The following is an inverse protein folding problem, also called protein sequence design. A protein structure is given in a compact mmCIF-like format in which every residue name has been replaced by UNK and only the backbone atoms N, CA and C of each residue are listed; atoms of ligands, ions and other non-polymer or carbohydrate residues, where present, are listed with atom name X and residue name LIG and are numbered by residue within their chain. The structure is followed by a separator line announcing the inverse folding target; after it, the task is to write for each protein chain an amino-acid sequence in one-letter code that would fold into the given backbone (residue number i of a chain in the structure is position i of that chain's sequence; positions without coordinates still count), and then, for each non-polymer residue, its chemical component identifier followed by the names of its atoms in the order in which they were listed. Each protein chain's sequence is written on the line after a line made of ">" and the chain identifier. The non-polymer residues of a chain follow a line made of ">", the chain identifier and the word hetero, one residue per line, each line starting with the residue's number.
data_IF_939473698821
#
_entry.id   IF_939473698821
#
_cell.length_a   1.000
_cell.length_b   1.000
_cell.length_c   1.000
_cell.angle_alpha   90.00
_cell.angle_beta   90.00
_cell.angle_gamma   90.00
#
_symmetry.space_group_name_H-M   'P 1'
#
loop_
_entity.id
_entity.type
_entity.pdbx_description
1 polymer ?
#
# COMPACT_ATOMS: atom_id res chain seq x y z
N UNK A 1 5.09 13.07 10.94
CA UNK A 1 4.28 12.79 9.06
C UNK A 1 2.53 12.38 9.52
N UNK A 2 2.01 12.55 8.23
CA UNK A 2 0.45 12.30 8.89
C UNK A 2 -0.06 10.84 8.39
N UNK A 3 -0.71 10.59 9.16
CA UNK A 3 -1.00 9.16 9.53
C UNK A 3 -2.63 9.10 9.31
N UNK A 4 -3.43 7.80 8.28
CA UNK A 4 -4.44 7.63 8.63
C UNK A 4 -4.76 6.51 9.52
N UNK A 5 -5.79 6.27 10.39
CA UNK A 5 -6.06 5.08 10.87
C UNK A 5 -7.27 4.52 10.14
N UNK A 6 -7.11 3.15 9.47
CA UNK A 6 -8.42 2.83 9.34
C UNK A 6 -8.52 1.19 10.25
N UNK A 7 -10.06 0.68 9.60
CA UNK A 7 -10.36 -0.75 10.31
C UNK A 7 -9.11 -1.35 10.92
N UNK A 8 -8.46 -1.83 9.60
CA UNK A 8 -7.61 -2.74 9.69
C UNK A 8 -6.25 -2.76 9.59
N UNK A 9 -6.03 -1.37 9.70
CA UNK A 9 -3.75 -1.22 9.84
C UNK A 9 -4.22 0.73 9.62
N UNK A 10 -2.72 1.04 9.79
CA UNK A 10 -2.77 2.71 9.56
C UNK A 10 -1.98 2.64 8.43
N UNK A 11 -2.32 3.72 7.55
CA UNK A 11 -1.49 4.02 6.07
C UNK A 11 -0.65 5.49 6.56
N UNK A 12 0.61 5.57 5.95
CA UNK A 12 1.42 6.77 5.91
C UNK A 12 1.69 7.22 4.48
N UNK A 13 2.57 8.14 4.11
CA UNK A 13 2.59 8.42 2.80
C UNK A 13 4.29 7.92 2.99
N UNK A 14 4.51 7.48 1.98
CA UNK A 14 5.91 6.66 1.87
C UNK A 14 5.35 4.98 1.72
N UNK A 15 4.80 4.70 1.90
CA UNK A 15 4.07 2.82 2.63
C UNK A 15 4.10 2.65 0.72
N UNK A 16 4.77 1.36 1.18
CA UNK A 16 4.71 0.53 -0.33
C UNK A 16 3.61 -0.72 0.16
N UNK A 17 2.86 -0.73 -0.81
CA UNK A 17 2.38 -1.91 -0.82
C UNK A 17 2.42 -3.18 -1.92
N UNK A 18 2.44 -4.18 -1.84
CA UNK A 18 2.69 -5.50 -2.82
C UNK A 18 1.52 -6.35 -3.00
N UNK A 19 1.09 -6.44 -4.50
CA UNK A 19 -0.31 -7.42 -5.24
C UNK A 19 0.76 -8.52 -5.80
N UNK A 20 0.80 -9.88 -5.47
CA UNK A 20 1.34 -10.48 -6.51
C UNK A 20 0.05 -11.45 -7.29
N UNK A 21 0.37 -11.99 -8.30
CA UNK A 21 -0.67 -12.77 -8.73
C UNK A 21 -0.44 -13.32 -9.86
N UNK A 22 -1.36 -14.36 -10.50
CA UNK A 22 -0.45 -15.23 -11.61
C UNK A 22 0.15 -16.55 -11.04
N UNK A 23 0.16 -17.77 -11.53
CA UNK A 23 0.53 -19.55 -11.42
C UNK A 23 2.37 -18.83 -11.38
N UNK A 24 2.88 -19.36 -10.04
CA UNK A 24 3.92 -18.99 -10.00
C UNK A 24 4.43 -17.15 -9.06
N UNK A 25 3.46 -16.63 -9.12
CA UNK A 25 3.66 -15.51 -8.63
C UNK A 25 4.41 -14.70 -9.51
N UNK A 26 4.64 -14.63 -10.85
CA UNK A 26 5.43 -13.95 -11.89
C UNK A 26 4.92 -12.73 -11.62
N UNK A 27 3.12 -11.98 -11.53
CA UNK A 27 3.66 -10.47 -11.90
C UNK A 27 3.25 -10.48 -10.36
N UNK A 28 3.98 -8.79 -9.97
CA UNK A 28 3.96 -8.78 -8.66
C UNK A 28 4.21 -7.15 -9.25
N UNK A 29 3.11 -6.34 -8.81
CA UNK A 29 3.20 -4.97 -8.49
C UNK A 29 3.11 -4.20 -7.11
N UNK A 30 4.06 -2.79 -7.16
CA UNK A 30 4.23 -2.27 -6.24
C UNK A 30 3.61 -0.96 -6.49
N UNK A 31 3.10 -0.03 -5.04
CA UNK A 31 2.34 0.65 -4.91
C UNK A 31 2.70 1.58 -3.63
N UNK A 32 2.98 3.27 -4.08
CA UNK A 32 3.77 3.64 -3.16
C UNK A 32 2.27 4.94 -2.86
N UNK A 33 2.40 4.93 -1.49
CA UNK A 33 1.38 6.06 -0.75
C UNK A 33 1.83 7.15 -1.29
N UNK A 34 1.56 8.40 -2.17
CA UNK A 34 1.92 9.58 -2.80
C UNK A 34 1.34 10.73 -1.44
N UNK A 35 0.03 10.67 -1.52
CA UNK A 35 -0.60 11.45 -0.19
C UNK A 35 -1.51 10.47 0.22
N UNK A 36 -2.46 11.41 1.56
CA UNK A 36 -3.40 11.27 2.05
C UNK A 36 -4.79 12.22 2.61
N UNK A 37 -5.64 11.78 1.84
CA UNK A 37 -6.21 12.96 1.91
C UNK A 37 -7.56 12.67 3.06
N UNK A 38 -8.30 13.69 4.11
CA UNK A 38 -9.30 13.69 5.04
C UNK A 38 -10.38 14.23 4.97
#
# INVERSE_FOLDING_TARGET
>A
MKVLTFKNDTVSVGDIFVSSWGYEQTNVTFYQVLSVHR
#
